data_IF_413668019439
#
_entry.id   IF_413668019439
#
_cell.length_a   1.000
_cell.length_b   1.000
_cell.length_c   1.000
_cell.angle_alpha   90.00
_cell.angle_beta   90.00
_cell.angle_gamma   90.00
#
_symmetry.space_group_name_H-M   'P 1'
#
loop_
_entity.id
_entity.type
_entity.pdbx_description
1 polymer ?
#
# COMPACT_ATOMS: atom_id res chain seq x y z
N UNK A 1 53.51 -48.39 -43.69
CA UNK A 1 52.52 -48.41 -42.64
C UNK A 1 51.17 -47.14 -42.42
N UNK A 2 50.00 -47.85 -42.21
CA UNK A 2 48.67 -47.45 -42.92
C UNK A 2 48.39 -46.52 -43.41
N UNK A 3 47.65 -46.92 -44.48
CA UNK A 3 46.87 -46.73 -45.48
C UNK A 3 46.00 -45.28 -45.17
N UNK A 4 44.82 -44.91 -46.45
CA UNK A 4 43.95 -43.58 -45.92
C UNK A 4 42.58 -44.00 -46.39
N UNK A 5 41.83 -43.70 -45.84
CA UNK A 5 40.37 -43.34 -46.99
C UNK A 5 39.69 -41.52 -46.52
N UNK A 6 39.36 -41.61 -48.26
CA UNK A 6 39.56 -40.33 -49.12
C UNK A 6 37.33 -40.03 -48.87
N UNK A 7 37.08 -38.92 -49.00
CA UNK A 7 36.60 -37.73 -49.75
C UNK A 7 35.24 -37.40 -50.66
N UNK A 8 34.73 -36.41 -50.28
CA UNK A 8 34.10 -36.19 -51.25
C UNK A 8 32.34 -36.48 -51.81
N UNK A 9 31.39 -35.88 -51.50
CA UNK A 9 30.43 -34.40 -51.83
C UNK A 9 29.81 -34.75 -53.44
N UNK A 10 28.78 -33.85 -53.48
CA UNK A 10 27.74 -33.44 -54.14
C UNK A 10 27.12 -33.96 -55.04
N UNK A 11 25.51 -33.67 -55.31
CA UNK A 11 25.21 -32.68 -56.03
C UNK A 11 23.61 -33.18 -55.42
N UNK A 12 22.66 -31.82 -56.06
CA UNK A 12 21.50 -31.86 -56.23
C UNK A 12 20.74 -32.23 -57.70
N UNK A 13 19.98 -31.62 -58.43
CA UNK A 13 18.36 -31.71 -58.36
C UNK A 13 17.21 -32.26 -58.91
N UNK A 14 15.69 -31.94 -58.51
CA UNK A 14 14.41 -31.63 -59.56
C UNK A 14 13.84 -33.23 -59.77
N UNK A 15 12.52 -32.65 -59.51
CA UNK A 15 10.96 -32.96 -60.30
C UNK A 15 10.81 -34.37 -61.01
N UNK A 16 9.57 -34.89 -60.68
CA UNK A 16 8.34 -34.98 -61.40
C UNK A 16 6.35 -34.91 -60.75
N UNK A 17 5.82 -34.81 -61.94
CA UNK A 17 4.55 -34.18 -61.50
C UNK A 17 3.63 -35.72 -61.93
N UNK A 18 2.69 -35.88 -61.18
CA UNK A 18 1.47 -36.75 -61.72
C UNK A 18 -0.29 -35.71 -61.44
N UNK A 19 -0.59 -36.12 -62.63
CA UNK A 19 -1.98 -35.75 -62.52
C UNK A 19 -3.41 -36.35 -62.67
N UNK A 20 -4.79 -35.50 -62.80
CA UNK A 20 -5.91 -36.48 -63.14
C UNK A 20 -6.81 -37.61 -62.19
N UNK A 21 -8.09 -37.86 -62.32
CA UNK A 21 -9.41 -36.82 -62.16
C UNK A 21 -10.21 -37.25 -61.89
N UNK A 22 -11.38 -36.93 -61.23
CA UNK A 22 -12.82 -37.72 -61.44
C UNK A 22 -14.09 -36.70 -60.54
N UNK A 23 -14.84 -35.79 -61.12
CA UNK A 23 -16.00 -35.39 -60.51
C UNK A 23 -17.16 -35.96 -60.46
N UNK A 24 -18.42 -35.74 -60.14
CA UNK A 24 -19.17 -34.57 -58.95
C UNK A 24 -20.14 -35.03 -58.24
N UNK A 25 -20.51 -34.67 -57.65
CA UNK A 25 -21.84 -34.19 -56.55
C UNK A 25 -22.15 -32.92 -56.20
N UNK A 26 -23.48 -32.88 -56.15
CA UNK A 26 -24.02 -31.73 -55.95
C UNK A 26 -24.24 -30.89 -54.65
N UNK A 27 -24.75 -29.67 -54.48
CA UNK A 27 -25.54 -28.98 -53.79
C UNK A 27 -26.33 -29.73 -52.35
N UNK A 28 -26.31 -28.75 -51.40
CA UNK A 28 -27.35 -28.54 -50.97
C UNK A 28 -27.35 -27.65 -49.71
N UNK A 29 -28.38 -26.78 -49.79
CA UNK A 29 -28.52 -25.58 -48.19
C UNK A 29 -28.13 -25.73 -46.89
N UNK A 30 -27.04 -25.19 -46.64
CA UNK A 30 -28.00 -24.48 -45.34
C UNK A 30 -27.04 -23.17 -44.79
N UNK A 31 -28.39 -22.38 -44.41
CA UNK A 31 -27.85 -20.76 -44.09
C UNK A 31 -26.93 -20.61 -42.90
N UNK A 32 -26.05 -19.82 -42.95
CA UNK A 32 -25.61 -19.23 -41.52
C UNK A 32 -26.44 -18.72 -40.14
N UNK A 33 -25.67 -19.72 -39.36
CA UNK A 33 -26.03 -18.90 -37.83
C UNK A 33 -25.50 -18.16 -37.08
N UNK A 34 -24.82 -16.68 -37.34
CA UNK A 34 -24.21 -16.43 -36.28
C UNK A 34 -23.92 -16.43 -35.06
N UNK A 35 -23.27 -17.35 -34.66
CA UNK A 35 -22.38 -17.58 -33.08
C UNK A 35 -22.22 -16.16 -33.02
N UNK A 36 -23.28 -15.80 -31.85
CA UNK A 36 -22.79 -14.63 -31.05
C UNK A 36 -21.46 -15.06 -29.70
N UNK A 37 -20.43 -14.11 -30.34
CA UNK A 37 -19.46 -14.10 -29.20
C UNK A 37 -19.99 -13.23 -28.21
N UNK A 38 -19.79 -14.46 -27.29
CA UNK A 38 -19.83 -14.10 -25.90
C UNK A 38 -19.35 -12.78 -25.29
N UNK A 39 -19.92 -11.38 -24.84
CA UNK A 39 -19.02 -10.64 -24.98
C UNK A 39 -17.86 -11.01 -23.72
N UNK A 40 -16.94 -11.21 -23.48
CA UNK A 40 -15.97 -10.63 -22.46
C UNK A 40 -16.52 -10.03 -21.67
N UNK A 41 -16.59 -10.34 -20.33
CA UNK A 41 -17.02 -9.63 -18.92
C UNK A 41 -16.07 -8.44 -18.44
N UNK A 42 -16.06 -7.27 -18.85
CA UNK A 42 -16.04 -5.65 -19.12
C UNK A 42 -15.40 -5.44 -17.31
N UNK A 43 -15.84 -6.25 -16.75
CA UNK A 43 -15.58 -5.74 -15.16
C UNK A 43 -13.94 -5.68 -14.49
N UNK A 44 -14.00 -4.36 -13.76
CA UNK A 44 -12.80 -4.32 -13.10
C UNK A 44 -12.27 -5.18 -12.33
N UNK A 45 -10.80 -5.26 -12.82
CA UNK A 45 -10.00 -6.31 -12.20
C UNK A 45 -10.31 -6.60 -10.47
N UNK A 46 -10.50 -5.87 -9.63
CA UNK A 46 -10.82 -5.75 -8.22
C UNK A 46 -12.59 -5.49 -8.06
N UNK A 47 -13.62 -6.44 -7.48
CA UNK A 47 -14.37 -5.69 -7.30
C UNK A 47 -15.01 -4.85 -5.70
N UNK A 48 -13.49 -5.36 -4.84
CA UNK A 48 -13.38 -4.72 -3.58
C UNK A 48 -12.20 -5.04 -3.18
N UNK A 49 -12.21 -3.66 -2.09
CA UNK A 49 -10.62 -3.54 -1.60
C UNK A 49 -11.02 -3.60 0.12
N UNK A 50 -10.19 -4.56 0.73
CA UNK A 50 -9.43 -4.43 2.34
C UNK A 50 -8.51 -3.83 2.44
N UNK A 51 -8.27 -2.76 3.50
CA UNK A 51 -6.77 -2.27 3.96
C UNK A 51 -6.73 -2.52 5.86
N UNK A 52 -6.08 -3.16 5.50
CA UNK A 52 -5.38 -3.52 7.38
C UNK A 52 -3.91 -2.39 7.93
N UNK A 53 -3.88 -2.10 8.39
CA UNK A 53 -2.44 -0.98 9.11
C UNK A 53 -2.75 0.37 10.04
N UNK A 54 -2.10 1.20 10.12
CA UNK A 54 -2.19 1.84 11.01
C UNK A 54 -2.81 3.12 10.70
N UNK A 55 -1.88 4.50 11.02
CA UNK A 55 -2.54 5.78 10.72
C UNK A 55 -2.28 6.18 9.14
N UNK A 56 -1.50 5.71 8.57
CA UNK A 56 -0.98 5.62 7.50
C UNK A 56 -1.81 5.36 6.47
N UNK A 57 -2.44 4.59 6.82
CA UNK A 57 -4.27 3.81 6.12
C UNK A 57 -5.14 4.10 6.73
N UNK A 58 -5.27 4.59 7.86
CA UNK A 58 -6.81 4.78 8.65
C UNK A 58 -7.45 5.83 7.93
N UNK A 59 -8.46 5.50 7.52
CA UNK A 59 -9.68 6.29 6.39
C UNK A 59 -10.52 7.22 7.46
N UNK A 60 -10.38 6.74 8.94
CA UNK A 60 -11.72 7.48 10.04
C UNK A 60 -12.31 6.63 11.08
N UNK A 61 -11.35 5.44 10.99
CA UNK A 61 -11.64 4.56 12.04
C UNK A 61 -11.52 5.43 13.46
N UNK A 62 -10.52 5.85 13.75
CA UNK A 62 -10.35 6.36 15.19
C UNK A 62 -11.44 7.83 15.60
N UNK A 63 -11.52 8.35 14.42
CA UNK A 63 -12.69 9.19 14.49
C UNK A 63 -14.07 8.81 14.51
N UNK A 64 -14.55 7.96 13.93
CA UNK A 64 -15.66 7.12 14.43
C UNK A 64 -15.94 6.45 15.72
N UNK A 65 -14.88 6.40 16.23
CA UNK A 65 -14.74 5.94 18.13
C UNK A 65 -14.70 6.99 18.93
N UNK A 66 -14.35 8.41 18.16
CA UNK A 66 -14.05 9.61 18.97
C UNK A 66 -12.61 9.35 19.90
N UNK A 67 -11.51 8.80 19.52
CA UNK A 67 -10.51 8.45 19.95
C UNK A 67 -9.31 9.04 19.29
N UNK A 68 -9.75 10.48 18.66
CA UNK A 68 -8.62 11.16 17.36
C UNK A 68 -8.64 12.37 17.83
N UNK A 69 -7.71 12.58 18.41
CA UNK A 69 -7.00 14.06 19.48
C UNK A 69 -6.50 14.62 18.54
N UNK A 70 -5.52 14.16 17.25
CA UNK A 70 -4.79 15.32 16.31
C UNK A 70 -5.34 15.14 14.47
N UNK A 71 -5.75 13.73 14.22
CA UNK A 71 -5.88 13.67 12.81
C UNK A 71 -7.30 14.11 12.42
N UNK A 72 -8.00 14.40 13.23
CA UNK A 72 -9.68 14.99 12.96
C UNK A 72 -9.70 15.97 13.73
N UNK A 73 -8.93 17.00 13.88
CA UNK A 73 -8.68 18.21 13.42
C UNK A 73 -8.22 18.76 12.05
N UNK A 74 -8.42 20.31 12.24
CA UNK A 74 -7.62 21.02 10.71
C UNK A 74 -6.31 21.28 11.47
N UNK A 75 -5.38 21.26 10.72
CA UNK A 75 -5.58 21.69 9.17
C UNK A 75 -5.58 20.21 7.88
N UNK A 76 -6.08 18.91 8.86
CA UNK A 76 -5.89 17.72 8.23
C UNK A 76 -7.03 17.21 7.72
N UNK A 77 -7.13 16.96 6.36
CA UNK A 77 -8.03 16.84 4.91
C UNK A 77 -8.72 17.88 4.04
N UNK A 78 -7.45 19.80 4.31
CA UNK A 78 -7.97 20.81 4.00
C UNK A 78 -7.72 20.67 2.44
N UNK A 79 -6.64 19.93 1.95
CA UNK A 79 -6.30 19.81 0.23
C UNK A 79 -7.46 19.02 -0.36
N UNK A 80 -7.98 18.22 -0.62
CA UNK A 80 -9.04 17.28 -0.77
C UNK A 80 -10.51 17.17 -0.03
N UNK A 81 -10.65 17.21 0.92
CA UNK A 81 -11.68 16.89 1.45
C UNK A 81 -12.51 18.44 2.11
N UNK A 82 -11.83 19.30 2.54
CA UNK A 82 -11.76 20.35 2.93
C UNK A 82 -12.45 20.55 4.37
N UNK A 83 -12.22 19.68 5.38
CA UNK A 83 -12.58 18.83 5.89
C UNK A 83 -11.57 18.04 6.68
N UNK A 84 -11.46 17.18 8.03
CA UNK A 84 -10.80 16.44 8.92
C UNK A 84 -11.87 15.16 8.54
N UNK A 85 -11.27 14.14 8.01
CA UNK A 85 -11.80 12.55 8.15
C UNK A 85 -11.36 11.45 8.75
N UNK A 86 -10.48 12.04 9.87
CA UNK A 86 -9.76 11.31 10.52
C UNK A 86 -8.43 10.79 9.48
N UNK A 87 -8.01 10.70 8.89
CA UNK A 87 -6.81 10.60 7.39
C UNK A 87 -5.63 11.38 8.15
N UNK A 88 -4.49 10.85 8.69
CA UNK A 88 -3.77 11.34 9.09
C UNK A 88 -2.94 12.49 7.99
N UNK A 89 -3.47 13.27 7.36
CA UNK A 89 -2.90 13.82 6.26
C UNK A 89 -3.62 15.05 5.74
N UNK A 90 -3.16 16.03 4.97
CA UNK A 90 -3.47 16.68 4.73
C UNK A 90 -4.76 17.14 3.49
N UNK A 91 -4.76 15.40 3.01
CA UNK A 91 -5.87 15.24 2.14
C UNK A 91 -5.68 13.61 2.02
N UNK A 92 -5.66 12.75 1.00
CA UNK A 92 -5.90 11.32 0.89
C UNK A 92 -4.57 10.59 0.77
N UNK A 93 -4.82 9.81 1.51
CA UNK A 93 -3.41 8.42 1.75
C UNK A 93 -3.13 7.19 0.52
N UNK A 94 -2.51 6.44 0.39
CA UNK A 94 -1.63 5.85 -0.56
C UNK A 94 -2.78 5.08 -0.44
N UNK A 95 -3.31 4.41 0.28
CA UNK A 95 -5.28 3.56 0.02
C UNK A 95 -6.21 4.02 -0.52
N UNK A 96 -6.02 5.43 -1.00
CA UNK A 96 -6.96 6.21 -1.76
C UNK A 96 -6.78 6.32 -2.87
N UNK A 97 -5.86 6.69 -3.33
CA UNK A 97 -5.28 6.74 -4.34
C UNK A 97 -5.15 5.44 -5.40
N UNK A 98 -4.72 4.12 -4.03
CA UNK A 98 -5.28 3.05 -4.64
C UNK A 98 -6.55 2.89 -5.48
N UNK A 99 -7.90 2.89 -4.32
CA UNK A 99 -9.15 2.62 -4.72
C UNK A 99 -9.37 3.59 -5.65
N UNK A 100 -8.85 4.96 -6.15
CA UNK A 100 -9.48 5.59 -7.33
C UNK A 100 -9.20 5.24 -8.24
N UNK A 101 -6.99 4.62 -8.58
CA UNK A 101 -6.92 3.95 -9.83
C UNK A 101 -7.67 2.51 -10.18
N UNK A 102 -8.09 1.99 -9.29
CA UNK A 102 -8.75 0.21 -9.41
C UNK A 102 -10.28 0.93 -10.01
N UNK A 103 -10.77 2.20 -9.88
CA UNK A 103 -12.37 2.49 -9.82
C UNK A 103 -13.26 1.82 -9.29
N UNK A 104 -12.10 1.76 -7.57
CA UNK A 104 -13.08 1.40 -6.73
C UNK A 104 -13.67 2.97 -5.82
N UNK A 105 -14.60 3.06 -5.18
CA UNK A 105 -14.80 4.31 -4.20
C UNK A 105 -13.78 4.08 -2.75
N UNK A 106 -13.85 5.53 -2.43
CA UNK A 106 -13.00 5.74 -1.34
C UNK A 106 -13.74 4.72 -0.22
N UNK A 107 -12.38 4.42 0.36
CA UNK A 107 -12.89 3.14 1.80
C UNK A 107 -13.45 3.37 3.04
N UNK A 108 -14.68 2.89 2.98
CA UNK A 108 -15.44 3.01 4.20
C UNK A 108 -14.46 2.24 5.44
N UNK A 109 -14.41 3.13 6.62
CA UNK A 109 -14.00 2.91 7.83
C UNK A 109 -14.88 1.99 8.66
N UNK A 110 -14.21 0.63 8.90
CA UNK A 110 -14.63 -0.24 9.61
C UNK A 110 -14.06 -0.38 10.98
N UNK A 111 -14.59 0.57 12.17
CA UNK A 111 -14.17 -0.04 13.24
C UNK A 111 -14.65 -1.18 14.41
N UNK A 112 -15.46 -2.30 13.67
CA UNK A 112 -15.81 -2.99 14.04
C UNK A 112 -16.97 -3.10 14.51
N UNK A 113 -17.98 -2.28 14.26
CA UNK A 113 -19.30 -1.79 14.60
C UNK A 113 -20.49 -1.50 12.89
N UNK A 114 -21.00 -2.27 12.83
CA UNK A 114 -22.13 -2.37 11.62
C UNK A 114 -22.65 -1.46 11.66
N UNK A 115 -22.18 -0.26 11.60
CA UNK A 115 -23.74 0.87 11.08
C UNK A 115 -23.89 0.45 9.70
N UNK A 116 -25.13 1.50 9.26
CA UNK A 116 -26.12 1.29 7.87
C UNK A 116 -25.20 1.70 6.88
N UNK A 117 -23.74 1.49 6.78
CA UNK A 117 -22.69 1.70 5.70
C UNK A 117 -22.74 0.00 5.00
N UNK A 118 -22.96 0.35 3.50
CA UNK A 118 -22.55 -0.95 2.39
C UNK A 118 -20.81 -1.55 2.43
N UNK A 119 -20.43 -2.49 2.94
CA UNK A 119 -19.24 -2.54 2.52
C UNK A 119 -19.06 -3.61 1.40
N UNK A 120 -20.22 -3.81 -0.04
CA UNK A 120 -19.78 -4.47 -0.75
C UNK A 120 -18.30 -4.34 -1.77
N UNK A 121 -17.76 -2.40 -1.62
CA UNK A 121 -16.84 -2.58 -2.64
C UNK A 121 -15.45 -2.54 -1.82
N UNK A 122 -15.75 -3.52 -0.21
CA UNK A 122 -14.76 -3.32 1.04
C UNK A 122 -14.82 -2.62 2.21
N UNK A 123 -13.42 -2.20 2.47
CA UNK A 123 -13.78 -1.59 3.86
C UNK A 123 -11.75 -1.68 4.46
N UNK A 124 -12.03 -0.18 5.38
CA UNK A 124 -10.86 0.06 6.03
C UNK A 124 -10.72 -0.69 7.05
N UNK A 125 -10.03 -1.19 7.67
CA UNK A 125 -9.67 -2.09 9.28
C UNK A 125 -8.83 -1.34 9.92
N UNK A 126 -7.91 -0.38 8.97
CA UNK A 126 -6.75 0.31 9.65
C UNK A 126 -7.18 1.00 10.77
N UNK A 127 -6.49 1.38 12.12
CA UNK A 127 -6.82 2.22 13.02
C UNK A 127 -4.77 3.19 13.68
N UNK A 128 -5.53 4.29 13.58
CA UNK A 128 -4.50 5.37 13.99
C UNK A 128 -3.18 4.31 14.56
N UNK A 129 -1.97 4.58 14.96
CA UNK A 129 -1.51 4.45 16.11
C UNK A 129 -1.23 2.34 16.74
N UNK A 130 -2.46 1.52 16.04
CA UNK A 130 -2.25 0.32 15.88
C UNK A 130 -0.67 -0.44 15.44
N UNK A 131 -0.76 -1.70 16.17
CA UNK A 131 0.41 -2.08 16.44
C UNK A 131 0.35 -3.77 15.69
N UNK A 132 1.45 -4.03 15.34
CA UNK A 132 1.48 -5.52 14.53
C UNK A 132 1.66 -6.53 15.69
N UNK A 133 1.69 -6.15 16.73
CA UNK A 133 2.00 -6.68 18.23
C UNK A 133 0.38 -6.69 19.19
N UNK A 134 0.10 -8.09 20.14
CA UNK A 134 -0.72 -7.62 20.82
C UNK A 134 -0.04 -6.67 22.05
N UNK A 135 -1.03 -5.43 22.37
CA UNK A 135 -0.89 -4.49 22.99
C UNK A 135 -0.45 -5.09 24.47
N UNK A 136 -0.82 -5.92 25.36
CA UNK A 136 -0.35 -6.99 26.35
C UNK A 136 1.24 -7.30 26.10
N UNK A 137 1.88 -8.11 24.81
CA UNK A 137 2.89 -8.07 24.80
C UNK A 137 3.82 -7.58 25.08
N UNK A 138 3.38 -6.44 24.08
CA UNK A 138 4.52 -5.04 23.89
C UNK A 138 4.10 -3.99 25.88
N UNK A 139 3.53 -4.37 26.69
CA UNK A 139 3.31 -3.80 28.16
C UNK A 139 4.08 -4.88 29.21
N UNK A 140 4.33 -5.61 28.50
CA UNK A 140 4.73 -6.26 29.71
C UNK A 140 6.11 -6.70 29.45
N UNK A 141 6.75 -5.70 27.80
CA UNK A 141 8.01 -5.14 27.97
C UNK A 141 8.23 -4.08 27.96
N UNK A 142 7.30 -3.17 28.87
CA UNK A 142 8.11 -1.70 29.35
C UNK A 142 6.91 -0.79 28.07
N UNK A 143 7.16 -1.29 27.12
CA UNK A 143 6.33 -0.49 25.95
C UNK A 143 5.15 -0.29 26.11
N UNK A 144 4.31 1.28 26.06
CA UNK A 144 2.95 1.34 26.41
C UNK A 144 2.07 2.03 25.23
N UNK A 145 1.19 1.82 24.42
CA UNK A 145 0.59 3.04 23.54
C UNK A 145 -0.75 3.53 23.86
N UNK A 146 -0.65 5.19 24.37
CA UNK A 146 -1.25 5.45 25.02
C UNK A 146 -2.58 6.34 24.22
N UNK A 147 -2.07 5.91 22.52
CA UNK A 147 -3.43 6.52 21.59
C UNK A 147 -4.56 5.18 21.47
N UNK A 148 -4.00 3.85 21.28
CA UNK A 148 -5.26 2.64 21.00
C UNK A 148 -4.32 1.59 21.60
N UNK A 149 -5.23 0.23 22.08
CA UNK A 149 -4.63 -0.60 22.48
C UNK A 149 -4.66 -1.90 21.37
N UNK A 150 -5.53 -1.63 19.70
CA UNK A 150 -5.91 -2.11 18.83
C UNK A 150 -4.48 -2.54 18.64
N UNK A 151 -4.24 -4.07 17.52
CA UNK A 151 -3.26 -4.31 17.16
C UNK A 151 -3.84 -5.13 15.88
N UNK A 152 -3.09 -5.61 15.06
CA UNK A 152 -3.39 -6.54 13.53
C UNK A 152 -4.43 -7.51 14.07
N UNK A 153 -3.89 -8.02 15.03
CA UNK A 153 -4.86 -9.37 15.60
C UNK A 153 -6.43 -8.39 15.93
N UNK A 154 -6.31 -7.71 16.10
CA UNK A 154 -7.94 -6.74 16.27
C UNK A 154 -8.46 -6.38 14.90
N UNK A 155 -7.74 -6.31 14.11
CA UNK A 155 -8.18 -5.28 12.94
C UNK A 155 -8.66 -7.13 11.93
N UNK A 156 -8.33 -7.88 12.24
CA UNK A 156 -8.15 -9.35 11.38
C UNK A 156 -9.71 -9.58 12.49
N UNK A 157 -10.27 -9.25 13.58
CA UNK A 157 -11.33 -10.16 14.47
C UNK A 157 -12.54 -8.76 13.82
N UNK A 158 -11.92 -7.48 13.20
CA UNK A 158 -13.33 -6.53 12.94
C UNK A 158 -13.43 -7.21 11.33
N UNK A 159 -12.20 -7.59 10.61
CA UNK A 159 -12.78 -8.11 9.23
C UNK A 159 -13.11 -9.73 9.31
N UNK A 160 -13.37 -10.17 10.43
CA UNK A 160 -13.92 -11.95 10.38
C UNK A 160 -16.03 -10.95 11.01
N UNK A 161 -15.68 -10.12 11.65
CA UNK A 161 -17.27 -9.81 11.78
C UNK A 161 -18.29 -9.15 10.78
N UNK A 162 -17.02 -8.36 9.95
CA UNK A 162 -17.87 -7.90 8.59
C UNK A 162 -18.23 -8.99 7.79
N UNK A 163 -17.45 -9.99 7.19
CA UNK A 163 -17.87 -11.41 6.63
C UNK A 163 -19.10 -11.59 6.45
N UNK A 164 -19.81 -11.60 7.39
CA UNK A 164 -21.20 -12.23 7.30
C UNK A 164 -22.45 -11.30 6.93
N UNK A 165 -21.72 -9.97 6.57
CA UNK A 165 -22.20 -8.88 5.57
C UNK A 165 -21.68 -9.04 4.22
N UNK A 166 -21.23 -9.57 3.51
CA UNK A 166 -20.26 -10.03 2.30
C UNK A 166 -20.50 -11.14 1.58
N UNK A 167 -20.92 -11.89 2.14
CA UNK A 167 -20.90 -13.59 1.75
C UNK A 167 -21.55 -14.39 3.20
N UNK A 168 -22.65 -15.09 2.27
CA UNK A 168 -23.35 -16.32 3.64
C UNK A 168 -22.60 -16.98 4.29
N UNK A 169 -21.29 -17.47 4.21
CA UNK A 169 -20.59 -18.06 5.46
C UNK A 169 -19.20 -17.59 4.70
N UNK A 170 -18.47 -17.22 6.24
CA UNK A 170 -17.09 -17.39 5.92
C UNK A 170 -15.91 -18.16 5.03
N UNK A 171 -16.39 -19.82 5.24
CA UNK A 171 -15.78 -20.58 4.79
C UNK A 171 -16.51 -20.85 3.02
N UNK A 172 -17.99 -20.43 3.22
CA UNK A 172 -18.46 -20.50 1.72
C UNK A 172 -17.62 -20.60 0.83
N UNK A 173 -18.15 -21.24 -0.85
CA UNK A 173 -17.67 -21.14 -1.91
C UNK A 173 -17.67 -19.58 -2.36
N UNK A 174 -19.09 -19.06 -1.98
CA UNK A 174 -19.48 -17.64 -2.54
C UNK A 174 -18.35 -16.41 -1.75
N UNK A 175 -17.84 -17.03 -0.56
CA UNK A 175 -17.09 -15.95 0.17
C UNK A 175 -15.19 -15.63 -0.21
N UNK A 176 -14.82 -17.49 -0.81
CA UNK A 176 -14.18 -17.33 -1.64
C UNK A 176 -13.83 -16.85 -2.87
N UNK A 177 -14.68 -16.60 -3.59
CA UNK A 177 -15.08 -16.28 -4.70
C UNK A 177 -15.03 -15.02 -4.60
N UNK A 178 -16.00 -14.26 -3.77
CA UNK A 178 -15.72 -12.49 -3.30
C UNK A 178 -14.22 -12.19 -2.91
N UNK A 179 -13.42 -12.32 -2.29
CA UNK A 179 -12.11 -12.53 -1.58
C UNK A 179 -11.40 -12.86 -2.71
N UNK A 180 -11.43 -13.83 -3.70
CA UNK A 180 -10.68 -14.31 -4.59
C UNK A 180 -10.67 -12.34 -5.64
N UNK A 181 -11.71 -11.60 -5.55
CA UNK A 181 -11.89 -10.77 -6.04
C UNK A 181 -11.65 -9.46 -5.78
N UNK A 182 -10.43 -10.01 -4.36
CA UNK A 182 -11.03 -8.83 -3.70
C UNK A 182 -8.90 -8.28 -3.71
N UNK A 183 -8.57 -7.30 -3.68
CA UNK A 183 -7.18 -6.56 -3.39
C UNK A 183 -7.20 -6.62 -1.50
N UNK A 184 -6.59 -6.92 -1.18
CA UNK A 184 -6.05 -6.83 0.25
C UNK A 184 -4.46 -6.12 0.33
N UNK A 185 -4.99 -5.02 0.67
CA UNK A 185 -3.54 -3.89 1.28
C UNK A 185 -3.13 -4.76 3.07
N UNK A 186 -2.34 -5.34 3.49
CA UNK A 186 -1.70 -5.66 4.58
C UNK A 186 -0.60 -4.33 5.22
N UNK A 187 -1.11 -3.49 5.57
CA UNK A 187 -0.04 -2.31 6.48
C UNK A 187 -0.52 -0.96 5.15
N UNK A 188 0.46 -0.46 5.23
CA UNK A 188 2.19 -0.23 6.78
C UNK A 188 1.43 -0.87 7.91
N UNK A 189 2.27 -2.02 8.38
CA UNK A 189 1.70 -2.07 9.95
C UNK A 189 3.11 -2.66 10.65
N UNK A 190 3.22 -1.96 12.01
CA UNK A 190 4.91 -3.01 12.45
C UNK A 190 5.57 -1.89 12.86
N UNK A 191 5.39 -0.63 12.21
CA UNK A 191 5.82 0.96 12.35
C UNK A 191 6.03 1.41 13.81
N UNK A 192 4.31 1.65 14.18
CA UNK A 192 4.17 1.65 15.35
C UNK A 192 4.77 0.86 16.60
N UNK A 193 4.99 0.01 16.69
CA UNK A 193 5.75 -1.23 17.43
C UNK A 193 7.16 -0.80 17.62
N UNK A 194 8.27 0.16 16.60
CA UNK A 194 9.16 0.48 17.19
C UNK A 194 9.21 1.80 17.10
N UNK A 195 8.24 2.39 16.23
CA UNK A 195 8.33 4.41 17.04
C UNK A 195 7.80 4.66 18.29
N UNK A 196 6.82 3.64 18.80
CA UNK A 196 6.54 4.33 20.33
C UNK A 196 8.29 3.75 21.38
N UNK A 197 8.74 2.84 20.96
CA UNK A 197 9.42 2.03 22.28
C UNK A 197 10.73 3.31 21.48
N UNK A 198 10.86 3.77 20.22
CA UNK A 198 11.97 4.68 20.08
C UNK A 198 11.74 6.07 20.78
N UNK A 199 10.92 7.00 21.24
CA UNK A 199 10.22 8.00 21.34
C UNK A 199 10.13 7.82 23.08
N UNK A 200 9.84 6.26 23.47
CA UNK A 200 10.14 5.86 25.23
C UNK A 200 11.66 6.06 25.69
N UNK A 201 12.41 6.27 24.51
CA UNK A 201 13.91 5.31 24.77
C UNK A 201 13.96 4.20 25.53
N UNK A 202 13.31 3.61 24.99
CA UNK A 202 13.71 2.12 24.97
C UNK A 202 14.96 1.84 24.20
N UNK A 203 15.87 0.71 24.78
CA UNK A 203 17.27 0.47 24.52
C UNK A 203 17.00 -0.56 23.13
N UNK A 204 17.76 -0.28 22.21
CA UNK A 204 17.83 -0.23 20.54
C UNK A 204 17.82 -2.03 20.47
N UNK A 205 18.82 -2.40 21.17
CA UNK A 205 18.45 -3.84 21.48
C UNK A 205 17.40 -4.65 21.38
N UNK A 206 16.57 -4.15 22.20
CA UNK A 206 14.96 -4.60 22.90
C UNK A 206 14.20 -3.99 21.89
N UNK A 207 14.63 -3.16 20.98
CA UNK A 207 13.69 -3.04 19.93
C UNK A 207 13.71 -3.60 18.83
N UNK A 208 14.93 -4.19 18.70
CA UNK A 208 15.52 -5.30 17.32
C UNK A 208 14.98 -6.32 17.85
N UNK A 209 14.57 -6.86 19.13
CA UNK A 209 14.34 -8.02 19.48
C UNK A 209 12.84 -8.20 19.55
N UNK A 210 11.85 -7.58 19.04
CA UNK A 210 10.39 -6.56 18.31
C UNK A 210 10.54 -7.46 16.82
N UNK A 211 11.34 -7.26 15.98
CA UNK A 211 11.45 -7.68 14.78
C UNK A 211 10.73 -8.65 14.36
N UNK A 212 11.48 -9.73 14.47
CA UNK A 212 10.91 -11.49 14.42
C UNK A 212 9.28 -11.24 14.76
N UNK A 213 8.98 -10.98 15.95
CA UNK A 213 7.40 -10.96 16.65
C UNK A 213 6.67 -10.23 15.56
N UNK A 214 6.86 -9.12 15.47
CA UNK A 214 6.20 -8.39 14.16
C UNK A 214 6.17 -9.28 12.90
N UNK A 215 7.60 -9.34 12.15
CA UNK A 215 7.30 -9.57 10.79
C UNK A 215 6.14 -11.26 11.41
N UNK A 216 6.51 -12.35 12.33
CA UNK A 216 5.92 -13.44 12.21
C UNK A 216 3.97 -12.92 12.33
N UNK A 217 4.14 -11.95 12.92
CA UNK A 217 2.52 -11.74 12.95
C UNK A 217 2.04 -10.92 11.44
N UNK A 218 2.80 -10.06 11.16
CA UNK A 218 2.36 -9.89 9.69
C UNK A 218 2.11 -11.21 8.80
N UNK A 219 3.21 -12.13 9.14
CA UNK A 219 2.96 -13.10 8.22
C UNK A 219 1.51 -14.28 8.30
N UNK A 220 1.51 -14.19 9.87
CA UNK A 220 0.01 -15.05 10.13
C UNK A 220 -0.99 -14.73 9.74
N UNK A 221 -0.94 -13.14 9.68
CA UNK A 221 -2.06 -12.27 8.97
C UNK A 221 -2.52 -12.48 7.67
N UNK A 222 -1.57 -12.58 6.59
CA UNK A 222 -1.57 -12.98 5.51
C UNK A 222 -1.84 -14.40 5.12
N UNK A 223 -1.46 -15.20 5.71
CA UNK A 223 -1.51 -16.96 5.72
C UNK A 223 -3.24 -16.63 6.13
N UNK A 224 -3.68 -16.50 6.66
CA UNK A 224 -5.16 -16.16 7.40
C UNK A 224 -6.25 -15.13 6.31
N UNK A 225 -5.33 -14.51 5.35
CA UNK A 225 -6.30 -13.67 4.35
C UNK A 225 -5.79 -14.85 3.41
N UNK A 226 -5.23 -15.51 2.69
CA UNK A 226 -5.31 -16.94 1.82
C UNK A 226 -5.63 -17.61 2.41
N UNK A 227 -6.21 -18.41 3.44
CA UNK A 227 -7.15 -19.39 4.04
C UNK A 227 -8.14 -18.97 3.50
N UNK A 228 -8.79 -17.70 3.98
CA UNK A 228 -9.88 -17.72 3.67
C UNK A 228 -10.51 -16.94 2.08
N UNK A 229 -9.84 -16.91 1.45
CA UNK A 229 -9.68 -17.23 -0.09
C UNK A 229 -9.01 -15.72 -0.59
N UNK A 230 -8.56 -14.88 0.10
CA UNK A 230 -8.26 -13.93 -0.62
C UNK A 230 -6.66 -14.42 -1.59
N UNK A 231 -6.65 -13.94 -2.84
CA UNK A 231 -5.88 -14.09 -4.26
C UNK A 231 -4.80 -13.29 -4.21
N UNK A 232 -4.97 -12.15 -3.96
CA UNK A 232 -4.40 -10.78 -4.37
C UNK A 232 -3.97 -10.19 -3.02
N UNK A 233 -2.78 -10.07 -2.28
CA UNK A 233 -2.72 -9.36 -1.24
C UNK A 233 -1.02 -8.18 -1.78
N UNK A 234 -1.32 -7.03 -1.42
CA UNK A 234 -0.20 -5.95 -1.17
C UNK A 234 -0.06 -5.61 -0.18
N UNK A 235 1.47 -5.98 0.68
CA UNK A 235 2.19 -6.10 1.55
C UNK A 235 3.29 -4.58 1.63
N UNK A 236 2.91 -3.51 2.22
CA UNK A 236 3.78 -2.76 2.22
C UNK A 236 4.91 -3.02 3.51
N UNK A 237 6.46 -2.63 2.93
CA UNK A 237 6.95 -2.36 4.34
C UNK A 237 7.65 -0.94 4.85
N UNK A 238 8.13 -0.80 5.75
CA UNK A 238 8.24 0.38 6.19
C UNK A 238 8.89 1.46 5.46
N UNK A 239 8.79 2.84 6.01
CA UNK A 239 8.89 4.30 5.42
C UNK A 239 10.25 4.44 6.01
N UNK A 240 11.28 5.01 5.20
CA UNK A 240 12.19 5.50 5.70
C UNK A 240 12.43 6.21 7.05
N UNK A 241 12.46 5.66 8.37
CA UNK A 241 12.16 6.50 9.70
C UNK A 241 12.98 7.19 9.98
N UNK A 242 14.30 7.25 9.28
CA UNK A 242 15.29 8.73 9.95
C UNK A 242 14.96 9.87 9.11
N UNK A 243 14.29 9.76 7.65
CA UNK A 243 13.59 10.82 7.65
C UNK A 243 12.12 11.53 7.83
N UNK A 244 12.05 11.17 8.54
CA UNK A 244 10.34 12.12 9.22
C UNK A 244 10.75 12.59 9.89
N UNK A 245 10.37 14.17 9.78
CA UNK A 245 10.06 15.39 10.85
C UNK A 245 10.28 15.24 11.96
N UNK A 246 9.65 14.37 12.70
CA UNK A 246 9.83 13.88 14.08
C UNK A 246 11.09 13.26 14.72
N UNK A 247 11.51 12.40 13.93
CA UNK A 247 12.63 11.60 14.44
C UNK A 247 13.94 12.59 14.14
N UNK A 248 13.79 13.51 13.11
CA UNK A 248 15.02 14.10 13.01
C UNK A 248 14.98 15.42 14.05
N UNK A 249 13.94 15.86 14.07
CA UNK A 249 13.81 16.56 15.97
C UNK A 249 13.98 16.05 16.97
N UNK A 250 13.55 15.13 17.46
CA UNK A 250 13.48 14.14 19.01
C UNK A 250 15.20 13.52 19.28
N UNK A 251 15.85 13.00 17.52
CA UNK A 251 17.16 12.32 17.71
C UNK A 251 18.48 13.24 17.41
N UNK A 252 18.20 14.16 16.72
CA UNK A 252 18.91 15.32 16.60
C UNK A 252 20.74 15.20 16.99
N UNK A 253 22.01 15.07 16.75
CA UNK A 253 23.00 14.63 16.33
C UNK A 253 23.60 16.44 16.25
N UNK A 254 24.58 16.80 17.09
CA UNK A 254 25.90 17.51 16.22
C UNK A 254 27.09 16.20 15.10
N UNK A 255 26.62 15.30 15.36
CA UNK A 255 27.68 13.93 14.64
C UNK A 255 27.05 14.42 13.30
N UNK A 256 28.18 14.97 12.24
CA UNK A 256 27.11 14.96 10.88
C UNK A 256 27.20 13.27 10.32
N UNK A 257 28.27 12.38 10.49
CA UNK A 257 27.99 10.82 10.26
C UNK A 257 26.55 10.33 10.59
N UNK A 258 26.06 10.45 11.52
CA UNK A 258 24.50 10.23 12.08
C UNK A 258 23.93 10.45 10.92
N UNK A 259 24.06 11.03 10.02
CA UNK A 259 23.31 11.61 9.09
C UNK A 259 23.27 11.45 7.36
N UNK A 260 23.00 10.50 6.91
CA UNK A 260 22.95 10.49 5.16
C UNK A 260 23.61 11.97 4.49
N UNK A 261 24.47 12.06 3.95
CA UNK A 261 25.01 13.01 3.31
C UNK A 261 23.98 13.53 2.21
N UNK A 262 23.72 12.95 1.42
CA UNK A 262 22.74 12.95 0.24
C UNK A 262 21.09 13.26 0.17
N UNK A 263 20.59 13.15 1.52
CA UNK A 263 19.52 12.81 2.00
C UNK A 263 19.05 14.34 3.17
N UNK A 264 19.96 13.82 4.11
CA UNK A 264 19.96 14.43 5.38
C UNK A 264 19.45 13.49 6.28
N UNK A 265 18.74 12.56 6.33
CA UNK A 265 18.09 11.72 7.09
C UNK A 265 18.68 10.67 7.77
N UNK A 266 18.34 10.28 9.10
CA UNK A 266 19.42 9.87 10.35
C UNK A 266 19.55 8.46 10.29
N UNK A 267 20.98 7.88 10.04
CA UNK A 267 21.45 6.58 9.45
C UNK A 267 20.91 5.42 9.59
N UNK A 268 21.03 5.75 11.19
CA UNK A 268 21.17 4.44 12.32
C UNK A 268 19.28 4.04 11.94
N UNK A 269 18.49 4.95 12.03
CA UNK A 269 16.37 4.45 11.91
C UNK A 269 16.38 4.13 10.65
N UNK A 270 16.78 4.77 9.41
CA UNK A 270 16.69 3.84 7.81
C UNK A 270 17.46 2.79 7.79
N UNK A 271 18.39 2.48 8.53
CA UNK A 271 19.39 1.33 8.71
C UNK A 271 18.25 0.12 9.82
N UNK A 272 17.71 0.55 10.71
CA UNK A 272 16.55 0.10 11.14
C UNK A 272 15.12 -0.81 10.09
N UNK A 273 14.51 0.27 9.42
CA UNK A 273 13.38 0.26 9.13
C UNK A 273 14.06 -0.88 7.77
N UNK A 274 15.10 -0.30 6.81
CA UNK A 274 15.80 -1.56 5.82
C UNK A 274 15.62 -2.90 6.90
N UNK A 275 16.16 -3.19 8.04
CA UNK A 275 16.38 -4.24 8.50
C UNK A 275 14.92 -5.14 8.94
N UNK A 276 14.32 -4.50 8.95
CA UNK A 276 12.67 -4.95 9.07
C UNK A 276 12.36 -5.38 7.72
N UNK A 277 12.30 -4.37 6.61
CA UNK A 277 12.13 -4.73 5.34
C UNK A 277 12.62 -5.72 4.60
N UNK A 278 13.80 -5.99 4.76
CA UNK A 278 14.30 -7.47 4.94
C UNK A 278 13.75 -8.82 4.95
N UNK A 279 13.82 -8.74 5.90
CA UNK A 279 12.67 -9.89 6.56
C UNK A 279 11.81 -9.71 6.71
N UNK A 280 10.68 -9.20 6.25
CA UNK A 280 9.24 -9.02 5.62
C UNK A 280 9.70 -9.16 4.19
N UNK A 281 10.19 -9.11 3.82
CA UNK A 281 10.47 -9.53 2.04
C UNK A 281 10.58 -10.95 2.18
N UNK A 282 12.03 -11.72 2.88
CA UNK A 282 12.07 -13.27 3.12
C UNK A 282 10.83 -13.77 3.95
N UNK A 283 10.12 -13.50 4.60
CA UNK A 283 8.18 -13.66 4.76
C UNK A 283 7.38 -14.11 3.76
N UNK A 284 7.68 -12.96 3.05
CA UNK A 284 6.89 -12.76 1.55
C UNK A 284 7.42 -13.32 0.42
N UNK A 285 8.66 -14.13 0.45
CA UNK A 285 8.88 -14.93 -0.40
C UNK A 285 8.60 -16.45 0.64
N UNK A 286 8.48 -16.84 1.23
CA UNK A 286 8.41 -17.96 2.36
C UNK A 286 7.15 -17.73 1.59
N UNK A 287 6.03 -16.88 1.81
CA UNK A 287 4.53 -17.29 1.87
C UNK A 287 4.43 -17.65 0.11
N UNK A 288 4.61 -16.84 -0.60
CA UNK A 288 4.91 -16.92 -1.91
C UNK A 288 4.89 -18.83 -1.96
N UNK A 289 5.85 -19.38 -1.90
CA UNK A 289 6.34 -20.62 -1.96
C UNK A 289 5.35 -21.75 -1.19
N UNK A 290 4.59 -21.20 -0.18
CA UNK A 290 3.65 -21.85 0.68
C UNK A 290 2.28 -21.95 -0.03
N UNK A 291 2.04 -20.63 -0.88
CA UNK A 291 0.94 -20.32 -1.51
C UNK A 291 0.96 -20.54 -2.65
N UNK A 292 1.55 -20.89 -3.78
CA UNK A 292 1.79 -20.76 -5.25
C UNK A 292 0.50 -20.08 -5.99
N UNK A 293 -1.15 -20.09 -5.33
CA UNK A 293 -1.62 -19.67 -5.91
C UNK A 293 -2.13 -18.61 -6.00
N UNK A 294 -1.80 -17.41 -5.00
CA UNK A 294 -1.92 -16.39 -4.22
C UNK A 294 -0.60 -15.74 -4.90
N UNK A 295 -1.48 -14.40 -5.50
CA UNK A 295 0.05 -13.36 -5.86
C UNK A 295 -0.06 -12.20 -4.51
N UNK A 296 0.61 -12.94 -4.07
CA UNK A 296 1.37 -11.55 -2.74
C UNK A 296 2.60 -10.79 -3.05
N UNK A 297 2.52 -9.60 -2.96
CA UNK A 297 3.70 -8.64 -3.18
C UNK A 297 4.29 -7.57 -2.53
N UNK A 298 5.39 -7.61 -2.17
CA UNK A 298 5.76 -6.74 -1.26
C UNK A 298 5.84 -5.50 -1.72
N UNK A 299 5.12 -4.15 -1.23
CA UNK A 299 5.24 -2.91 -2.04
C UNK A 299 6.29 -1.81 -0.67
N UNK A 300 7.43 -1.51 -2.11
CA UNK A 300 8.75 -1.19 -1.63
C UNK A 300 8.07 0.50 -1.12
N UNK A 301 7.76 0.76 -0.08
CA UNK A 301 7.07 1.87 0.08
C UNK A 301 8.71 2.71 0.69
N UNK A 302 9.48 2.22 1.17
CA UNK A 302 10.94 2.36 1.56
C UNK A 302 11.29 3.56 0.55
N UNK A 303 11.90 2.25 -0.45
CA UNK A 303 12.75 2.96 -1.56
C UNK A 303 11.50 4.10 -2.60
N UNK A 304 10.69 3.95 -2.59
CA UNK A 304 9.59 4.89 -3.31
C UNK A 304 9.76 6.28 -2.37
N UNK A 305 9.61 6.68 -0.77
CA UNK A 305 9.90 7.44 -0.05
C UNK A 305 11.40 7.97 -0.02
N UNK A 306 12.02 7.12 -0.37
CA UNK A 306 13.88 7.60 -0.45
C UNK A 306 13.99 8.30 -1.49
N UNK A 307 13.46 8.35 -2.88
CA UNK A 307 13.58 8.72 -4.18
C UNK A 307 13.09 10.34 -4.23
N UNK A 308 12.10 10.94 -3.20
CA UNK A 308 11.70 12.07 -3.32
C UNK A 308 12.22 12.59 -2.37
N UNK A 309 13.31 11.60 -1.39
CA UNK A 309 14.11 12.87 -0.91
C UNK A 309 15.63 12.98 -1.52
N UNK A 310 16.08 11.85 -2.32
CA UNK A 310 16.62 12.32 -3.09
C UNK A 310 16.95 12.78 -4.67
N UNK A 311 15.64 12.98 -4.75
CA UNK A 311 15.18 13.81 -6.66
C UNK A 311 14.15 14.97 -5.98
N UNK A 312 14.09 15.23 -4.73
CA UNK A 312 12.87 16.21 -5.03
C UNK A 312 12.39 17.16 -5.56
N UNK A 313 13.00 17.58 -6.56
CA UNK A 313 12.72 18.66 -7.82
C UNK A 313 12.39 17.52 -9.36
N UNK A 314 12.24 16.41 -9.39
CA UNK A 314 11.67 15.76 -10.29
C UNK A 314 10.01 15.48 -10.20
N UNK A 315 9.38 15.76 -9.44
CA UNK A 315 8.16 15.23 -8.95
C UNK A 315 6.79 16.73 -8.76
N UNK A 316 7.24 17.40 -9.59
CA UNK A 316 6.43 18.88 -9.70
C UNK A 316 5.83 18.56 -10.30
N UNK A 317 4.19 18.91 -10.41
CA UNK A 317 3.28 18.69 -11.22
C UNK A 317 2.94 20.07 -12.51
N UNK A 318 3.78 20.36 -12.45
CA UNK A 318 3.55 21.49 -13.82
C UNK A 318 2.72 22.81 -12.90
N UNK A 319 2.89 22.90 -11.63
CA UNK A 319 2.77 24.43 -11.18
C UNK A 319 3.45 24.03 -10.17
N UNK A 320 4.15 23.23 -9.04
CA UNK A 320 5.10 22.92 -8.83
C UNK A 320 6.47 23.20 -9.15
N UNK A 321 7.87 23.35 -8.76
CA UNK A 321 8.62 22.73 -9.36
C UNK A 321 9.51 21.36 -8.79
N UNK A 322 8.69 20.77 -7.89
CA UNK A 322 8.95 19.49 -6.84
C UNK A 322 8.60 19.94 -5.05
N UNK A 323 9.29 18.92 -4.53
CA UNK A 323 9.50 19.00 -3.02
C UNK A 323 10.30 20.19 -2.60
N UNK A 324 9.85 21.27 -2.24
CA UNK A 324 11.52 22.23 -1.53
C UNK A 324 11.24 22.02 -0.47
N UNK A 325 10.63 20.98 0.58
CA UNK A 325 11.14 21.13 1.91
C UNK A 325 10.73 19.29 1.87
N UNK A 326 12.42 18.95 2.07
CA UNK A 326 11.96 17.48 2.01
C UNK A 326 11.63 16.86 3.75
N UNK A 327 12.41 17.66 4.19
CA UNK A 327 12.94 16.90 5.65
C UNK A 327 12.05 17.65 6.91
N UNK A 328 11.69 18.66 6.67
CA UNK A 328 10.56 19.45 7.09
C UNK A 328 9.30 19.12 7.47
N UNK A 329 8.13 19.00 8.51
CA UNK A 329 6.91 19.18 8.66
C UNK A 329 6.29 20.41 8.08
N UNK A 330 5.01 20.32 7.17
CA UNK A 330 4.43 21.80 6.53
C UNK A 330 3.64 21.49 8.00
N UNK A 331 2.81 20.96 8.55
CA UNK A 331 2.00 20.99 9.82
C UNK A 331 2.57 20.81 11.21
N UNK A 332 2.87 21.98 11.93
CA UNK A 332 3.22 21.59 13.65
C UNK A 332 3.38 22.78 14.42
N UNK A 333 4.10 22.32 15.51
CA UNK A 333 3.84 23.45 16.50
C UNK A 333 5.41 24.38 16.61
N UNK A 334 5.60 24.70 15.64
CA UNK A 334 7.02 25.43 15.52
C UNK A 334 8.66 24.27 16.28
N UNK A 335 9.73 24.84 15.94
CA UNK A 335 11.01 24.07 16.68
C UNK A 335 11.54 23.55 15.66
N UNK A 336 12.83 22.79 15.89
CA UNK A 336 13.50 22.16 14.70
C UNK A 336 12.59 21.50 13.97
N UNK A 337 12.85 21.42 12.79
CA UNK A 337 11.92 20.23 11.35
C UNK A 337 10.52 21.01 11.80
N UNK A 338 9.65 22.11 12.45
CA UNK A 338 8.16 22.31 12.57
C UNK A 338 7.57 21.73 13.58
N UNK A 339 8.93 20.17 14.48
CA UNK A 339 8.26 19.26 15.76
C UNK A 339 8.25 20.19 16.96
N UNK A 340 7.18 20.01 17.70
CA UNK A 340 7.02 20.67 19.20
C UNK A 340 6.18 19.05 19.70
N UNK A 341 6.67 18.43 20.09
CA UNK A 341 5.85 16.77 21.44
C UNK A 341 4.56 17.89 22.10
N UNK A 342 4.72 18.36 22.30
CA UNK A 342 3.22 19.47 23.07
C UNK A 342 2.34 20.18 22.08
N UNK A 343 3.23 20.36 21.23
CA UNK A 343 1.78 20.58 19.83
C UNK A 343 2.02 20.09 18.72
N UNK A 344 1.32 19.27 18.52
CA UNK A 344 1.38 18.53 17.39
C UNK A 344 0.25 19.05 16.76
N UNK A 345 0.38 18.70 15.15
CA UNK A 345 -0.28 18.87 14.09
C UNK A 345 -1.92 18.70 14.33
N UNK A 346 -2.51 19.60 14.49
CA UNK A 346 -3.99 19.98 14.43
C UNK A 346 -4.48 20.32 16.13
N UNK A 347 -3.41 20.58 16.92
CA UNK A 347 -3.11 21.02 17.95
C UNK A 347 -3.97 22.14 18.34
N UNK A 348 -4.49 23.20 18.88
CA UNK A 348 -4.71 24.51 18.66
C UNK A 348 -3.21 25.27 18.51
N UNK A 349 -2.94 25.86 18.34
CA UNK A 349 -2.33 26.87 18.43
C UNK A 349 -1.02 25.94 17.27
N UNK A 350 -1.06 24.90 16.16
CA UNK A 350 -0.53 24.94 15.14
C UNK A 350 -0.46 25.61 14.08
N UNK A 351 0.45 25.34 13.52
CA UNK A 351 0.34 26.04 11.82
C UNK A 351 0.53 24.87 10.77
N UNK A 352 0.12 24.80 9.78
CA UNK A 352 0.15 23.92 8.51
C UNK A 352 1.20 25.17 7.30
N UNK A 353 1.98 24.91 6.50
CA UNK A 353 2.25 25.62 5.21
C UNK A 353 1.60 26.11 4.59
N UNK A 354 1.94 26.85 3.70
CA UNK A 354 1.06 27.71 2.76
C UNK A 354 0.73 26.65 1.18
N UNK A 355 1.39 25.79 0.95
CA UNK A 355 1.47 24.85 -0.59
C UNK A 355 2.04 23.68 0.28
N UNK A 356 0.95 22.53 0.89
CA UNK A 356 1.33 21.19 1.35
C UNK A 356 1.93 20.62 0.17
N UNK A 357 1.40 20.61 -1.36
CA UNK A 357 1.55 20.01 -2.35
C UNK A 357 3.58 20.31 -2.48
N UNK A 358 4.36 20.90 -2.17
CA UNK A 358 5.84 21.26 -1.82
C UNK A 358 6.38 20.42 -0.86
N UNK A 359 5.81 19.72 0.32
CA UNK A 359 6.45 18.75 1.22
C UNK A 359 6.17 17.55 1.38
N UNK A 360 7.72 16.70 1.38
CA UNK A 360 7.15 15.69 1.60
C UNK A 360 6.65 15.14 3.07
N UNK A 361 6.98 15.42 4.02
CA UNK A 361 6.05 15.41 5.48
C UNK A 361 5.36 16.66 5.58
N UNK A 362 4.00 15.73 6.31
CA UNK A 362 2.91 16.35 6.66
C UNK A 362 3.12 16.67 7.86
N UNK A 363 3.26 15.84 8.62
CA UNK A 363 3.26 16.37 10.15
C UNK A 363 4.80 15.37 10.47
N UNK A 364 4.89 15.32 11.70
CA UNK A 364 5.98 13.75 12.53
C UNK A 364 6.25 13.00 11.92
N UNK A 365 5.05 12.08 11.55
CA UNK A 365 5.33 10.61 11.03
C UNK A 365 4.84 10.31 9.61
N UNK A 366 3.66 11.48 9.33
CA UNK A 366 3.14 10.93 7.89
C UNK A 366 3.63 12.50 6.97
N UNK A 367 3.39 11.15 5.55
CA UNK A 367 3.33 11.92 4.58
C UNK A 367 2.08 13.00 3.98
N UNK A 368 2.86 13.99 3.15
CA UNK A 368 1.49 14.87 2.64
C UNK A 368 0.91 14.09 1.36
N UNK A 369 -0.40 14.91 0.99
CA UNK A 369 -1.19 13.99 -0.22
C UNK A 369 -0.08 13.83 -1.27
N UNK A 370 0.56 14.86 -1.59
CA UNK A 370 1.15 14.95 -2.83
C UNK A 370 2.42 13.36 -2.50
N UNK A 371 3.31 13.45 -1.76
CA UNK A 371 4.04 12.43 -1.27
C UNK A 371 3.25 11.19 -1.84
N UNK A 372 1.79 10.51 -1.19
CA UNK A 372 1.55 9.73 -1.07
C UNK A 372 0.61 9.25 -2.43
N UNK A 373 0.15 10.35 -3.05
CA UNK A 373 -0.19 10.00 -4.70
C UNK A 373 0.96 9.37 -5.30
N UNK A 374 2.22 9.89 -4.86
CA UNK A 374 3.67 9.32 -6.02
C UNK A 374 3.73 8.12 -5.72
N UNK A 375 3.72 6.93 -4.45
CA UNK A 375 3.69 6.25 -3.72
C UNK A 375 3.08 5.37 -4.20
N UNK A 376 1.50 5.96 -4.43
CA UNK A 376 0.41 5.12 -5.04
C UNK A 376 0.67 4.79 -6.45
N UNK A 377 1.34 5.42 -7.61
CA UNK A 377 1.91 5.08 -8.64
C UNK A 377 2.76 4.78 -8.84
N UNK A 378 3.87 4.56 -7.87
CA UNK A 378 5.24 3.94 -8.16
C UNK A 378 5.04 2.92 -7.88
N UNK A 379 3.99 2.01 -6.70
CA UNK A 379 3.37 0.87 -6.47
C UNK A 379 2.28 0.34 -7.88
N UNK A 380 2.01 0.92 -7.65
CA UNK A 380 1.05 0.48 -9.14
C UNK A 380 1.10 0.41 -10.59
N UNK A 381 2.03 1.25 -10.81
CA UNK A 381 2.60 1.46 -12.16
C UNK A 381 4.39 1.54 -12.65
N UNK A 382 5.24 1.76 -11.44
CA UNK A 382 6.10 2.09 -11.35
C UNK A 382 6.70 -0.12 -10.87
N UNK A 383 8.22 0.27 -10.36
CA UNK A 383 8.99 -0.89 -10.00
C UNK A 383 8.68 -1.32 -8.37
N UNK A 384 8.17 -0.57 -7.53
CA UNK A 384 8.05 -0.24 -6.68
C UNK A 384 6.76 -1.74 -5.69
N UNK A 385 6.39 -2.89 -6.71
CA UNK A 385 6.03 -3.45 -6.10
C UNK A 385 6.66 -5.01 -7.04
N UNK A 386 6.99 -6.34 -5.97
CA UNK A 386 7.34 -7.23 -5.93
C UNK A 386 6.42 -8.92 -5.70
N UNK A 387 6.08 -9.25 -6.30
CA UNK A 387 6.52 -9.53 -8.33
C UNK A 387 5.85 -7.86 -8.71
N UNK A 388 5.68 -7.55 -9.90
CA UNK A 388 4.84 -6.09 -10.00
C UNK A 388 3.44 -5.90 -10.64
N UNK A 389 2.87 -5.07 -9.57
CA UNK A 389 2.24 -5.18 -10.00
C UNK A 389 1.22 -5.16 -11.38
N UNK A 390 0.42 -5.60 -11.63
CA UNK A 390 0.32 -6.32 -13.13
C UNK A 390 -1.60 -5.30 -13.59
N UNK A 391 -1.51 -4.29 -13.65
CA UNK A 391 -3.19 -4.10 -14.05
C UNK A 391 -3.37 -4.51 -15.72
N UNK A 392 -2.74 -5.10 -16.28
CA UNK A 392 -2.59 -5.70 -18.13
C UNK A 392 -3.83 -6.11 -18.06
N UNK A 393 -4.62 -7.32 -17.03
CA UNK A 393 -5.55 -7.84 -17.49
C UNK A 393 -6.96 -7.09 -16.68
N UNK A 394 -6.69 -5.74 -16.59
CA UNK A 394 -7.50 -4.52 -16.49
C UNK A 394 -7.87 -3.81 -16.69
N UNK A 395 -9.48 -3.49 -17.29
CA UNK A 395 -9.79 -2.04 -18.22
C UNK A 395 -9.23 -0.82 -17.09
N UNK A 396 -8.57 -0.26 -16.83
CA UNK A 396 -7.77 0.80 -16.94
C UNK A 396 -9.08 1.73 -17.40
N UNK A 397 -10.19 2.38 -16.69
CA UNK A 397 -10.95 3.82 -16.86
C UNK A 397 -9.94 5.15 -16.95
N UNK A 398 -9.31 5.47 -17.78
CA UNK A 398 -8.70 6.62 -17.43
C UNK A 398 -9.88 7.61 -17.70
N UNK A 399 -10.15 8.34 -17.14
CA UNK A 399 -10.91 9.39 -16.51
C UNK A 399 -9.91 10.60 -17.04
N UNK A 400 -10.02 11.19 -18.31
CA UNK A 400 -9.44 12.31 -18.07
C UNK A 400 -9.57 13.19 -17.18
N UNK A 401 -8.76 14.12 -16.61
CA UNK A 401 -9.51 15.29 -16.31
C UNK A 401 -10.04 16.30 -16.59
N UNK A 402 -11.14 16.15 -16.86
CA UNK A 402 -12.25 17.15 -17.57
C UNK A 402 -12.55 18.18 -16.41
N UNK A 403 -12.26 18.93 -16.34
CA UNK A 403 -12.42 19.88 -15.32
C UNK A 403 -14.02 20.63 -15.87
N UNK A 404 -15.14 19.95 -14.62
CA UNK A 404 -16.41 21.15 -14.23
C UNK A 404 -16.90 20.89 -13.61
N UNK A 405 -17.00 21.68 -12.67
CA UNK A 405 -17.10 21.48 -11.34
C UNK A 405 -18.83 21.61 -11.09
N UNK A 406 -19.30 19.90 -10.28
CA UNK A 406 -20.70 20.26 -10.03
C UNK A 406 -20.61 19.98 -8.88
N UNK A 407 -20.97 21.27 -7.59
CA UNK A 407 -21.07 21.19 -6.10
C UNK A 407 -22.97 19.67 -6.08
N UNK A 408 -22.45 18.81 -5.50
CA UNK A 408 -23.52 18.51 -4.94
C UNK A 408 -23.15 18.46 -3.56
N UNK A 409 -24.44 19.46 -2.56
CA UNK A 409 -24.30 19.97 -1.38
C UNK A 409 -24.85 17.89 -0.45
N UNK A 410 -24.48 17.66 0.46
CA UNK A 410 -24.94 17.26 1.20
C UNK A 410 -23.96 17.75 2.36
#
# INVERSE_FOLDING_TARGET
MATPTTINTLVSPVVLFLILLSAPADYSNASAETAEAVGGDTGPCFTSLFSFGDSVSDTGNQMLLGKCPHCCSLPNGETYFGRPTGRCCNGRLIVDFIAEKLGLPLLTPFPGELKSSNFRFGANLAEGGATALDFRFLAERGIFNTHTNVSLGDELKRFRNLLPTLCSSPSGIECKIYLGKSLIIMGEIGGIDYNRAYFENVAVEQITELVPYVIAEIGNAIQEMVELGAVTILVPGNFPLGCHAGYLAKFWSPNKEDYDPLTGCLVQFNNFAQHHNDLLQEEVVRLQKVHPHANIMYADYYNSVMRLHLHPDEFGDGISLGFSASLVACCGGGGPYNYNESLLCGVPGTTACADPSTFINWDDHHLTEAAYRIIANDVLQGPFSIPRFNTSHCPVTTRAASGEGHYFAY
#
